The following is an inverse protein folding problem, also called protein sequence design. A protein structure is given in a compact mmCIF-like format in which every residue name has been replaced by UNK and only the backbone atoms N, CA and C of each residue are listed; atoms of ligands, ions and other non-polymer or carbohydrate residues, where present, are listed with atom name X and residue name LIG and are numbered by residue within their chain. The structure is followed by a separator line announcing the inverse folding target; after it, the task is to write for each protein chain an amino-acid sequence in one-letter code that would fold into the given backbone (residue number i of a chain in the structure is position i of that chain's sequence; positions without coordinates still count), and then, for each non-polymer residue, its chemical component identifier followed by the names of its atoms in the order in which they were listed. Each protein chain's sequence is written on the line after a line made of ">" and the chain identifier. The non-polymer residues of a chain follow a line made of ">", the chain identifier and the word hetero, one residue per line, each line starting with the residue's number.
data_IF_113618624492
#
_entry.id   IF_113618624492
#
_cell.length_a   1.000
_cell.length_b   1.000
_cell.length_c   1.000
_cell.angle_alpha   90.00
_cell.angle_beta   90.00
_cell.angle_gamma   90.00
#
_symmetry.space_group_name_H-M   'P 1'
#
loop_
_entity.id
_entity.type
_entity.pdbx_description
1 polymer ?
#
# COMPACT_ATOMS: atom_id res chain seq x y z
N UNK A 1 -17.64 10.51 9.41
CA UNK A 1 -16.49 10.82 9.99
C UNK A 1 -15.48 10.04 10.29
N UNK A 2 -15.10 9.02 11.09
CA UNK A 2 -14.04 8.56 11.10
C UNK A 2 -13.40 7.61 9.99
N UNK A 3 -13.75 6.96 8.96
CA UNK A 3 -13.24 7.37 7.77
C UNK A 3 -12.29 8.29 7.16
N UNK A 4 -13.41 9.39 7.14
CA UNK A 4 -12.95 10.20 6.37
C UNK A 4 -11.66 10.99 7.17
N UNK A 5 -11.67 10.98 8.48
CA UNK A 5 -10.57 11.67 9.18
C UNK A 5 -9.26 10.26 9.49
N UNK A 6 -9.48 9.24 9.16
CA UNK A 6 -8.63 8.34 8.41
C UNK A 6 -7.86 8.62 7.06
N UNK A 7 -8.46 8.04 6.71
CA UNK A 7 -8.24 8.36 4.70
C UNK A 7 -8.44 9.74 3.88
N UNK A 8 -9.02 10.52 4.18
CA UNK A 8 -9.07 11.94 3.77
C UNK A 8 -8.74 13.16 4.87
N UNK A 9 -7.70 13.10 5.46
CA UNK A 9 -7.68 14.19 6.77
C UNK A 9 -6.85 15.80 5.89
N UNK A 10 -7.73 16.51 6.86
CA UNK A 10 -7.38 17.79 6.14
C UNK A 10 -5.98 18.25 7.28
N UNK A 11 -4.99 18.25 6.06
CA UNK A 11 -3.77 18.80 6.47
C UNK A 11 -3.55 20.23 6.43
N UNK A 12 -4.45 21.44 6.04
CA UNK A 12 -3.99 22.78 6.55
C UNK A 12 -5.30 23.29 7.82
N UNK A 13 -4.77 23.17 8.52
CA UNK A 13 -5.50 24.47 10.02
C UNK A 13 -6.32 25.34 9.44
N UNK A 14 -6.47 25.82 8.31
CA UNK A 14 -7.06 27.00 7.61
C UNK A 14 -8.19 26.52 6.44
N UNK A 15 -8.77 25.41 6.61
CA UNK A 15 -9.56 24.79 6.08
C UNK A 15 -10.49 23.79 6.49
N UNK A 16 -11.18 24.28 7.72
CA UNK A 16 -12.57 23.21 7.85
C UNK A 16 -13.33 22.99 6.78
N UNK A 17 -12.82 21.80 6.22
CA UNK A 17 -14.39 21.38 5.14
C UNK A 17 -15.10 20.88 5.66
N UNK A 18 -16.44 21.21 5.60
CA UNK A 18 -17.98 20.42 6.03
C UNK A 18 -17.43 19.15 4.84
N UNK A 19 -18.40 18.68 5.65
CA UNK A 19 -18.62 16.74 5.67
C UNK A 19 -18.67 16.57 4.46
N UNK A 20 -19.99 17.03 3.89
CA UNK A 20 -20.04 17.31 2.92
C UNK A 20 -19.31 17.39 1.22
N UNK A 21 -18.21 18.56 1.76
CA UNK A 21 -16.95 19.01 0.86
C UNK A 21 -16.04 17.47 0.56
N UNK A 22 -15.62 17.15 2.14
CA UNK A 22 -15.25 15.62 1.91
C UNK A 22 -15.57 14.40 1.70
N UNK A 23 -16.97 14.66 1.50
CA UNK A 23 -17.59 13.19 1.18
C UNK A 23 -17.47 13.35 -0.80
N UNK A 24 -17.53 14.79 -1.14
CA UNK A 24 -17.05 15.24 -2.59
C UNK A 24 -15.60 14.99 -3.06
N UNK A 25 -15.06 15.35 -2.23
CA UNK A 25 -13.03 14.69 -2.36
C UNK A 25 -13.21 12.93 -2.55
N UNK A 26 -13.57 12.46 -1.53
CA UNK A 26 -13.63 11.11 -1.85
C UNK A 26 -14.45 10.60 -3.40
N UNK A 27 -15.28 11.00 -3.07
CA UNK A 27 -16.37 10.50 -4.25
C UNK A 27 -15.99 11.08 -5.80
N UNK A 28 -15.10 12.29 -5.83
CA UNK A 28 -14.33 12.35 -6.95
C UNK A 28 -13.32 11.25 -7.20
N UNK A 29 -12.06 10.98 -5.66
CA UNK A 29 -11.32 10.25 -5.94
C UNK A 29 -11.61 8.63 -6.12
N UNK A 30 -12.57 8.19 -5.96
CA UNK A 30 -13.41 6.93 -6.35
C UNK A 30 -13.66 7.16 -7.99
N UNK A 31 -14.12 7.88 -8.52
CA UNK A 31 -14.71 8.11 -9.73
C UNK A 31 -16.22 7.92 -9.23
N UNK A 32 -16.74 8.58 -8.10
CA UNK A 32 -18.12 7.89 -7.89
C UNK A 32 -19.18 9.14 -8.65
N UNK A 33 -20.49 9.07 -8.54
CA UNK A 33 -21.35 10.30 -8.69
C UNK A 33 -21.25 11.34 -7.46
N UNK A 34 -20.39 12.59 -7.59
CA UNK A 34 -20.29 13.71 -6.63
C UNK A 34 -21.66 14.24 -6.06
N UNK A 35 -22.15 13.50 -4.88
CA UNK A 35 -23.27 14.29 -4.33
C UNK A 35 -23.30 15.08 -3.53
N UNK A 36 -21.91 14.56 -2.45
CA UNK A 36 -21.47 15.15 -1.09
C UNK A 36 -22.59 14.28 0.07
N UNK A 37 -23.06 13.52 -0.70
CA UNK A 37 -23.80 12.66 0.42
C UNK A 37 -23.52 11.26 1.02
N UNK A 38 -23.55 10.80 1.82
CA UNK A 38 -23.38 9.12 1.66
C UNK A 38 -24.23 8.21 1.62
N UNK A 39 -24.77 8.33 0.15
CA UNK A 39 -25.38 7.37 -0.62
C UNK A 39 -25.07 6.12 -0.51
N UNK A 40 -25.91 4.94 -1.30
CA UNK A 40 -25.45 3.54 -1.17
C UNK A 40 -24.64 3.32 -1.65
N UNK A 41 -24.02 3.89 -3.19
CA UNK A 41 -22.82 3.92 -3.19
C UNK A 41 -21.42 4.21 -2.54
N UNK A 42 -21.28 5.06 -2.13
CA UNK A 42 -20.01 5.81 -1.09
C UNK A 42 -19.96 4.90 -0.18
N UNK A 43 -21.57 4.42 0.80
CA UNK A 43 -20.97 3.50 1.87
C UNK A 43 -20.68 1.88 1.42
N UNK A 44 -20.73 1.85 0.35
CA UNK A 44 -20.37 0.42 -0.37
C UNK A 44 -18.72 0.25 0.12
N UNK A 45 -18.84 1.40 -0.81
CA UNK A 45 -17.11 1.94 -1.05
C UNK A 45 -16.15 1.66 0.42
N UNK A 46 -16.85 2.81 1.04
CA UNK A 46 -16.32 2.72 2.29
C UNK A 46 -15.57 1.69 3.79
N UNK A 47 -16.86 0.43 3.14
CA UNK A 47 -16.89 -0.83 3.84
C UNK A 47 -16.13 -2.26 3.01
N UNK A 48 -15.56 -1.56 1.93
CA UNK A 48 -14.57 -2.42 1.34
C UNK A 48 -13.26 -2.29 2.50
N UNK A 49 -12.42 -3.44 1.88
CA UNK A 49 -11.21 -3.72 2.49
C UNK A 49 -10.29 -3.14 1.84
N UNK A 50 -8.79 -2.42 2.44
CA UNK A 50 -8.23 -1.60 1.34
C UNK A 50 -7.01 -0.98 2.38
N UNK A 51 -5.67 -0.67 1.67
CA UNK A 51 -4.43 0.30 2.61
C UNK A 51 -5.04 0.86 3.78
N UNK A 52 -4.40 0.91 4.38
CA UNK A 52 -4.68 1.79 6.00
C UNK A 52 -4.23 3.72 5.43
N UNK A 53 -3.31 3.71 4.57
CA UNK A 53 -2.65 4.92 3.71
C UNK A 53 -3.90 6.15 3.58
N UNK A 54 -3.69 7.42 3.78
CA UNK A 54 -4.26 8.32 3.73
C UNK A 54 -4.64 8.61 1.89
N UNK A 55 -5.32 8.92 1.35
CA UNK A 55 -5.59 9.04 -0.17
C UNK A 55 -5.40 10.45 -0.29
N UNK A 56 -4.35 10.90 -0.46
CA UNK A 56 -3.55 12.02 -0.87
C UNK A 56 -3.88 12.38 -1.97
N UNK A 57 -3.86 14.18 -2.25
CA UNK A 57 -4.38 14.12 -4.03
C UNK A 57 -3.04 14.41 -4.77
N UNK A 58 -2.04 14.18 -4.14
CA UNK A 58 -0.66 14.24 -5.18
C UNK A 58 -0.27 12.96 -5.78
N UNK A 59 -0.84 12.62 -7.28
CA UNK A 59 -1.12 11.37 -7.82
C UNK A 59 0.04 10.90 -8.39
N UNK A 60 1.06 10.57 -7.96
CA UNK A 60 2.15 10.19 -8.00
C UNK A 60 3.44 9.54 -6.94
N UNK A 61 3.56 10.62 -6.20
CA UNK A 61 4.52 10.31 -5.15
C UNK A 61 4.22 11.12 -3.85
N UNK A 62 4.41 10.16 -2.32
CA UNK A 62 3.77 11.13 -1.37
C UNK A 62 4.39 12.58 -1.41
N UNK A 63 4.01 14.07 -0.90
CA UNK A 63 3.96 14.88 -0.77
C UNK A 63 6.15 14.76 -0.46
N UNK A 64 6.59 16.12 -1.64
CA UNK A 64 8.09 15.73 -1.73
C UNK A 64 8.54 14.64 -2.14
N UNK A 65 8.29 13.98 -2.49
CA UNK A 65 8.53 12.62 -3.89
C UNK A 65 9.64 11.95 -3.20
N UNK A 66 9.83 11.53 -1.76
CA UNK A 66 10.73 10.91 -1.53
C UNK A 66 10.95 9.40 -1.77
N UNK A 67 12.27 9.41 -2.38
CA UNK A 67 12.62 8.35 -2.25
C UNK A 67 14.05 7.69 -2.25
N UNK A 68 14.34 6.01 -2.22
CA UNK A 68 15.70 5.81 -1.93
C UNK A 68 16.68 5.97 -2.75
N UNK A 69 17.83 6.92 -2.70
CA UNK A 69 19.10 7.24 -2.98
C UNK A 69 19.87 6.81 -3.89
N UNK A 70 19.51 4.76 -3.04
CA UNK A 70 20.02 3.96 -3.67
C UNK A 70 19.18 3.11 -4.63
N UNK A 71 20.13 1.66 -5.63
CA UNK A 71 18.91 1.06 -5.85
C UNK A 71 19.31 -0.51 -5.23
N UNK A 72 20.06 -0.90 -4.32
CA UNK A 72 20.53 -2.09 -3.73
C UNK A 72 19.36 -1.94 -2.26
N UNK A 73 18.52 -2.13 -2.27
CA UNK A 73 17.42 -2.40 -1.03
C UNK A 73 17.90 -3.47 -0.10
N UNK A 74 17.57 -3.57 0.98
CA UNK A 74 17.49 -4.48 2.14
C UNK A 74 15.96 -5.01 2.51
N UNK A 75 15.91 -6.02 2.83
CA UNK A 75 14.24 -6.53 3.60
C UNK A 75 14.79 -7.34 4.69
N UNK A 76 13.99 -7.18 5.69
CA UNK A 76 13.83 -8.04 6.41
C UNK A 76 12.36 -8.26 7.06
N UNK A 77 11.83 -9.76 7.06
CA UNK A 77 10.56 -10.92 7.93
C UNK A 77 10.93 -10.39 9.61
N UNK A 78 10.25 -9.32 9.69
CA UNK A 78 10.76 -9.38 11.41
C UNK A 78 9.68 -10.65 12.10
N UNK A 79 8.24 -10.57 11.76
CA UNK A 79 7.09 -11.32 12.05
C UNK A 79 6.41 -12.01 11.15
N UNK A 80 5.93 -13.42 11.39
CA UNK A 80 5.14 -14.20 10.65
C UNK A 80 3.91 -14.39 11.12
N UNK A 81 3.04 -14.14 10.23
CA UNK A 81 1.83 -14.53 9.77
C UNK A 81 1.61 -16.21 10.45
N UNK A 82 0.75 -16.41 11.55
CA UNK A 82 0.53 -18.00 11.83
C UNK A 82 -0.54 -18.80 10.48
N UNK A 83 -1.23 -17.85 9.55
CA UNK A 83 -2.34 -18.24 8.84
C UNK A 83 -1.25 -19.20 7.48
N UNK A 84 0.35 -18.92 7.60
CA UNK A 84 0.98 -19.06 5.91
C UNK A 84 1.92 -19.91 6.81
N UNK A 85 2.85 -20.99 6.06
CA UNK A 85 3.84 -21.71 6.55
C UNK A 85 4.90 -20.16 6.10
N UNK A 86 5.99 -20.19 6.64
CA UNK A 86 6.85 -19.27 6.50
C UNK A 86 7.06 -20.03 5.38
N UNK A 87 7.39 -20.41 4.96
CA UNK A 87 7.93 -20.88 3.45
C UNK A 87 7.08 -20.33 2.42
N UNK A 88 5.93 -19.45 2.71
CA UNK A 88 4.86 -19.11 1.99
C UNK A 88 4.37 -17.84 1.72
N UNK A 89 5.16 -17.47 3.11
CA UNK A 89 4.89 -15.70 3.33
C UNK A 89 6.15 -15.47 2.60
N UNK A 90 7.65 -15.81 2.74
CA UNK A 90 8.79 -16.12 1.98
C UNK A 90 8.45 -15.57 0.69
N UNK A 91 8.17 -16.88 -0.17
CA UNK A 91 7.51 -16.44 -1.47
C UNK A 91 6.68 -15.22 -1.77
N UNK A 92 5.63 -15.19 -1.28
CA UNK A 92 4.84 -14.16 -1.61
C UNK A 92 5.43 -12.70 -1.27
N UNK A 93 6.15 -12.75 -0.21
CA UNK A 93 7.17 -11.25 0.00
C UNK A 93 8.02 -11.00 -0.95
N UNK A 94 8.63 -12.43 -1.48
CA UNK A 94 9.72 -12.13 -2.49
C UNK A 94 9.42 -11.73 -3.78
N UNK A 95 8.23 -12.96 -4.48
CA UNK A 95 7.53 -12.33 -5.43
C UNK A 95 6.97 -10.86 -5.58
N UNK A 96 6.13 -10.38 -4.63
CA UNK A 96 5.37 -8.63 -4.64
C UNK A 96 6.62 -7.68 -4.55
N UNK A 97 8.25 -7.76 -4.04
CA UNK A 97 9.55 -7.31 -4.33
C UNK A 97 9.60 -7.28 -5.48
N UNK A 98 9.76 -8.45 -6.27
CA UNK A 98 10.04 -8.14 -7.58
C UNK A 98 9.25 -7.91 -8.73
N UNK A 99 7.35 -7.83 -8.69
CA UNK A 99 6.79 -6.98 -9.34
C UNK A 99 7.51 -5.49 -9.43
N UNK A 100 8.13 -4.97 -8.60
CA UNK A 100 8.78 -3.54 -8.90
C UNK A 100 10.11 -3.53 -9.37
N UNK A 101 11.23 -4.40 -8.69
CA UNK A 101 12.32 -4.48 -9.51
C UNK A 101 12.73 -5.33 -11.00
N UNK A 102 11.43 -5.89 -11.52
CA UNK A 102 11.23 -6.21 -13.29
C UNK A 102 10.92 -5.00 -13.80
N UNK A 103 10.94 -3.80 -13.74
CA UNK A 103 10.62 -3.06 -14.29
C UNK A 103 11.34 -1.37 -13.48
N UNK A 104 12.19 -1.55 -13.25
CA UNK A 104 12.94 -0.68 -12.35
C UNK A 104 14.59 -1.53 -12.22
N UNK A 105 15.24 -0.13 -12.00
CA UNK A 105 16.68 -0.51 -11.72
C UNK A 105 17.09 -1.39 -10.27
N UNK A 106 16.02 -1.47 -9.48
CA UNK A 106 15.80 -1.62 -7.91
C UNK A 106 16.32 -3.00 -7.96
N UNK A 107 17.02 -3.17 -6.70
CA UNK A 107 17.62 -4.39 -6.27
C UNK A 107 17.35 -4.60 -4.70
N UNK A 108 16.34 -5.56 -4.68
CA UNK A 108 16.25 -6.26 -2.99
C UNK A 108 16.71 -7.32 -2.74
N UNK A 109 17.54 -7.11 -1.20
CA UNK A 109 18.06 -8.36 -0.90
C UNK A 109 18.04 -9.07 0.42
N UNK A 110 17.29 -9.89 0.95
CA UNK A 110 17.39 -10.13 1.88
C UNK A 110 17.95 -10.18 3.26
N UNK A 111 17.81 -9.78 4.24
CA UNK A 111 18.59 -10.26 5.74
C UNK A 111 18.21 -9.91 6.29
N UNK A 112 19.08 -11.05 7.73
CA UNK A 112 18.35 -11.28 8.40
C UNK A 112 18.12 -11.08 10.03
N UNK A 113 19.61 -10.61 10.30
CA UNK A 113 20.16 -10.28 11.68
C UNK A 113 20.36 -8.81 11.72
N UNK A 114 20.72 -7.84 10.74
CA UNK A 114 20.40 -6.80 11.00
C UNK A 114 19.45 -5.91 10.44
N UNK A 115 19.42 -4.57 10.70
CA UNK A 115 18.49 -3.67 10.27
C UNK A 115 18.44 -4.13 8.83
N UNK A 116 16.93 -3.49 8.13
CA UNK A 116 17.52 -3.40 6.78
C UNK A 116 16.38 -1.93 6.46
N UNK A 117 16.09 -1.44 5.37
CA UNK A 117 15.73 -0.55 4.71
C UNK A 117 14.33 -0.64 4.49
N UNK A 118 13.30 -1.46 4.61
CA UNK A 118 11.88 -2.63 4.48
C UNK A 118 12.55 -3.77 5.71
N UNK A 119 11.80 -2.65 6.63
CA UNK A 119 11.27 -4.17 7.55
C UNK A 119 9.71 -4.74 7.30
N UNK A 120 9.47 -6.08 7.74
CA UNK A 120 8.35 -6.43 7.47
C UNK A 120 7.70 -7.05 8.58
N UNK A 121 6.25 -6.18 9.01
CA UNK A 121 5.70 -6.52 10.31
C UNK A 121 4.68 -7.39 9.72
N UNK A 122 4.06 -8.47 10.48
CA UNK A 122 2.72 -8.99 10.68
C UNK A 122 2.62 -8.52 12.56
N UNK A 123 1.40 -7.91 12.66
CA UNK A 123 1.09 -6.92 13.75
C UNK A 123 -0.36 -7.26 14.14
N UNK A 124 -1.16 -7.07 15.37
CA UNK A 124 -2.46 -6.31 15.47
C UNK A 124 -2.77 -5.30 16.53
N UNK A 125 -3.91 -4.57 15.69
CA UNK A 125 -3.95 -3.26 16.67
C UNK A 125 -2.62 -2.17 16.98
N UNK A 126 -2.67 -1.88 17.86
CA UNK A 126 -1.69 -0.84 18.50
C UNK A 126 -0.32 -1.65 18.85
N UNK A 127 0.57 -1.61 18.12
CA UNK A 127 2.02 -1.85 17.39
C UNK A 127 3.02 -1.19 17.02
N UNK A 128 3.00 0.16 17.50
CA UNK A 128 4.38 0.93 18.41
C UNK A 128 4.59 2.15 17.27
N UNK A 129 3.80 2.13 16.20
CA UNK A 129 4.05 3.55 15.18
C UNK A 129 2.89 4.16 15.32
N UNK A 130 2.29 3.96 16.11
CA UNK A 130 0.92 5.34 16.23
C UNK A 130 -0.24 4.80 15.37
N UNK A 131 0.08 3.78 14.28
CA UNK A 131 -1.02 3.87 13.30
C UNK A 131 -1.88 2.48 13.34
N UNK A 132 -2.67 2.11 15.04
CA UNK A 132 -3.26 1.23 15.31
C UNK A 132 -4.16 0.37 14.13
N UNK A 133 -4.33 -0.59 13.98
CA UNK A 133 -4.77 -1.54 12.93
C UNK A 133 -6.46 -1.73 13.57
N UNK A 134 -7.38 -2.12 12.84
CA UNK A 134 -9.10 -1.87 13.42
C UNK A 134 -8.82 -3.29 13.00
N UNK A 135 -8.17 -4.65 12.90
CA UNK A 135 -8.82 -5.75 13.38
C UNK A 135 -9.63 -6.09 11.85
N UNK A 136 -9.79 -7.64 11.48
CA UNK A 136 -10.56 -8.15 10.79
C UNK A 136 -11.32 -7.46 9.56
N UNK A 137 -11.13 -6.90 8.32
CA UNK A 137 -11.65 -6.58 7.23
C UNK A 137 -11.36 -5.44 6.33
N UNK A 138 -11.36 -3.95 7.39
CA UNK A 138 -11.06 -3.10 6.95
C UNK A 138 -9.80 -2.96 6.65
N UNK A 139 -8.69 -2.14 7.62
CA UNK A 139 -7.83 -1.74 7.20
C UNK A 139 -6.49 -3.33 7.28
N UNK A 140 -6.06 -3.72 5.74
CA UNK A 140 -5.69 -4.98 5.53
C UNK A 140 -4.03 -4.52 5.93
N UNK A 141 -3.46 -3.58 5.78
CA UNK A 141 -2.35 -3.26 5.76
C UNK A 141 -1.73 -1.71 6.00
N UNK A 142 -0.70 -1.29 6.19
CA UNK A 142 0.34 -0.01 5.83
C UNK A 142 1.17 0.21 5.48
N UNK A 143 1.94 0.89 4.62
CA UNK A 143 3.41 1.16 5.06
C UNK A 143 4.18 2.10 4.97
N UNK A 144 5.19 2.84 5.19
CA UNK A 144 5.93 4.11 5.50
C UNK A 144 6.42 4.61 3.93
N UNK A 145 6.71 6.05 3.55
CA UNK A 145 7.21 5.93 2.53
C UNK A 145 8.85 5.93 3.02
N UNK A 146 9.76 5.85 2.07
CA UNK A 146 11.30 5.99 1.89
C UNK A 146 11.82 6.92 2.92
N UNK A 147 12.69 6.02 4.05
CA UNK A 147 13.29 7.29 4.66
C UNK A 147 13.73 6.39 6.05
N UNK A 148 14.39 7.40 6.90
CA UNK A 148 15.05 6.75 7.97
C UNK A 148 14.24 6.05 9.15
N UNK A 149 14.67 5.74 10.22
CA UNK A 149 14.04 5.02 11.12
C UNK A 149 12.25 3.76 10.55
N UNK A 150 11.85 4.34 10.93
CA UNK A 150 10.36 3.51 10.05
C UNK A 150 10.02 3.75 8.56
N UNK A 151 10.75 4.63 8.13
CA UNK A 151 11.07 4.84 6.48
C UNK A 151 11.02 3.70 5.95
N UNK A 152 9.81 3.45 5.02
CA UNK A 152 9.98 1.86 4.20
C UNK A 152 9.46 0.80 4.82
N UNK A 153 9.30 0.72 6.34
CA UNK A 153 8.27 -0.74 6.22
C UNK A 153 7.05 -0.62 5.98
N UNK A 154 6.86 -2.03 5.92
CA UNK A 154 5.45 -2.60 6.10
C UNK A 154 4.82 -3.00 6.96
N UNK A 155 3.73 -3.03 7.49
CA UNK A 155 2.63 -3.68 8.12
C UNK A 155 1.30 -4.09 7.68
N UNK A 156 1.19 -5.44 8.31
CA UNK A 156 0.09 -6.20 7.80
C UNK A 156 -0.30 -6.21 8.84
N UNK A 157 -1.87 -6.27 8.84
CA UNK A 157 -2.49 -6.86 10.41
C UNK A 157 -3.10 -7.97 10.27
N UNK A 158 -2.61 -9.23 11.30
CA UNK A 158 -2.63 -10.08 11.32
C UNK A 158 -3.71 -10.12 12.38
N UNK A 159 -4.91 -9.53 12.29
CA UNK A 159 -6.27 -10.21 12.52
C UNK A 159 -6.84 -10.41 11.37
N UNK A 160 -6.10 -10.07 10.12
CA UNK A 160 -7.03 -10.24 9.11
C UNK A 160 -6.37 -11.83 8.90
N UNK A 161 -7.20 -12.48 7.44
CA UNK A 161 -7.01 -13.99 7.22
C UNK A 161 -6.24 -14.49 6.21
N UNK A 162 -4.50 -14.09 5.77
CA UNK A 162 -3.51 -14.02 5.23
C UNK A 162 -4.06 -15.86 4.17
N UNK A 163 -4.13 -15.55 3.06
CA UNK A 163 -3.71 -16.34 1.60
C UNK A 163 -2.79 -16.55 1.15
N UNK A 164 -2.17 -17.34 0.30
CA UNK A 164 -1.55 -17.75 -0.91
C UNK A 164 -2.30 -17.90 -1.85
N UNK A 165 -3.57 -17.93 -1.83
CA UNK A 165 -4.61 -17.94 -2.78
C UNK A 165 -6.12 -17.08 -2.69
N UNK A 166 -7.07 -17.86 -3.36
CA UNK A 166 -7.97 -16.91 -3.63
C UNK A 166 -9.13 -17.23 -2.76
N UNK A 167 -8.60 -17.35 -1.47
CA UNK A 167 -9.85 -17.90 0.18
C UNK A 167 -10.59 -16.65 0.66
N UNK A 168 -9.28 -15.14 0.99
CA UNK A 168 -9.38 -14.70 1.29
C UNK A 168 -8.60 -13.17 1.12
N UNK A 169 -7.87 -12.53 2.08
CA UNK A 169 -6.81 -11.74 1.64
C UNK A 169 -5.49 -12.26 1.20
N UNK A 170 -5.33 -12.18 -0.39
CA UNK A 170 -4.13 -12.29 -0.83
C UNK A 170 -2.73 -11.49 -0.43
N UNK A 171 -1.56 -12.15 0.60
CA UNK A 171 -1.09 -11.81 0.86
C UNK A 171 0.21 -10.90 -0.22
N UNK A 172 0.61 -11.93 -1.37
CA UNK A 172 1.29 -11.13 -2.43
C UNK A 172 0.09 -10.43 -3.14
N UNK A 173 -0.51 -9.65 -3.28
CA UNK A 173 -1.14 -8.53 -3.85
C UNK A 173 -1.16 -6.82 -3.06
N UNK A 174 -1.28 -7.67 -1.76
CA UNK A 174 -1.37 -6.89 -0.67
C UNK A 174 0.06 -5.96 -0.21
N UNK A 175 1.23 -6.97 -0.32
CA UNK A 175 2.93 -7.08 -0.28
C UNK A 175 2.97 -5.88 -0.96
N UNK A 176 2.42 -5.99 -2.35
CA UNK A 176 2.98 -5.73 -3.84
C UNK A 176 2.85 -4.42 -3.90
N UNK A 177 1.29 -3.78 -3.14
CA UNK A 177 0.39 -2.27 -3.20
C UNK A 177 1.75 -1.71 -1.55
N UNK A 178 1.73 -2.31 -1.06
CA UNK A 178 2.81 -1.81 0.29
C UNK A 178 4.15 -1.42 0.01
N UNK A 179 4.55 -1.76 -0.87
CA UNK A 179 5.64 -1.82 -1.46
C UNK A 179 5.98 -0.86 -2.35
N UNK A 180 4.91 -0.82 -2.69
CA UNK A 180 4.97 0.56 -4.01
C UNK A 180 5.05 1.55 -3.22
N UNK A 181 4.45 1.69 -1.81
CA UNK A 181 4.27 2.81 -1.07
C UNK A 181 5.94 3.03 -0.38
N UNK A 182 6.41 1.75 0.51
CA UNK A 182 8.03 1.62 0.47
C UNK A 182 8.93 2.17 -0.30
N UNK A 183 8.29 2.02 -1.62
CA UNK A 183 9.33 3.14 -2.68
C UNK A 183 8.63 4.45 -3.08
N UNK A 184 8.01 4.70 -2.60
CA UNK A 184 7.69 6.48 -2.44
C UNK A 184 6.35 6.46 -3.24
N UNK A 185 5.59 5.55 -3.69
CA UNK A 185 4.29 5.74 -4.32
C UNK A 185 3.10 6.44 -3.72
N UNK A 186 2.18 7.03 -4.09
CA UNK A 186 0.96 7.40 -3.15
C UNK A 186 -0.07 6.47 -4.03
N UNK A 187 -1.48 6.25 -3.43
CA UNK A 187 -2.37 6.11 -3.95
C UNK A 187 -2.73 6.32 -5.45
N UNK A 188 -3.30 5.51 -6.70
CA UNK A 188 -3.80 6.02 -7.48
C UNK A 188 -5.18 5.14 -7.54
N UNK A 189 -5.64 6.64 -8.27
CA UNK A 189 -7.50 6.68 -8.29
C UNK A 189 -7.56 5.82 -9.70
N UNK A 190 -6.81 5.31 -10.86
CA UNK A 190 -7.20 4.67 -11.82
C UNK A 190 -7.66 3.18 -11.31
N UNK A 191 -8.97 2.83 -11.66
CA UNK A 191 -9.50 1.64 -10.97
C UNK A 191 -8.90 0.76 -12.31
N UNK A 192 -8.29 -0.22 -11.31
CA UNK A 192 -7.56 -1.52 -11.37
C UNK A 192 -5.75 -1.05 -11.60
N UNK A 193 -5.48 0.02 -11.03
CA UNK A 193 -4.57 -0.12 -10.55
C UNK A 193 -3.86 -0.74 -9.41
N UNK A 194 -2.72 -0.97 -9.02
CA UNK A 194 -1.76 -2.22 -7.78
C UNK A 194 -2.05 -0.95 -7.32
N UNK A 195 -1.64 0.44 -7.07
CA UNK A 195 -1.79 1.25 -6.14
C UNK A 195 -3.08 2.10 -5.97
N UNK A 196 -4.30 1.39 -6.42
CA UNK A 196 -5.30 1.38 -5.90
C UNK A 196 -5.94 1.54 -4.62
N UNK A 197 -6.26 1.97 -3.51
CA UNK A 197 -6.15 1.98 -2.11
C UNK A 197 -7.38 0.36 -2.04
N UNK A 198 -8.28 0.20 -2.56
CA UNK A 198 -9.58 -0.58 -2.35
C UNK A 198 -8.81 -2.24 -2.95
N UNK A 199 -8.78 -2.99 -1.90
CA UNK A 199 -7.84 -4.07 -2.23
C UNK A 199 -9.10 -4.60 -3.29
N UNK A 200 -8.96 -5.68 -4.44
CA UNK A 200 -9.59 -6.69 -5.25
C UNK A 200 -8.42 -7.34 -5.58
N UNK A 201 -9.01 -8.73 -5.84
CA UNK A 201 -8.11 -10.09 -6.29
C UNK A 201 -7.93 -9.75 -7.27
N UNK A 202 -6.55 -10.25 -7.95
CA UNK A 202 -6.12 -10.73 -9.04
C UNK A 202 -5.85 -11.68 -9.23
N UNK A 203 -5.71 -12.43 -10.00
CA UNK A 203 -4.48 -13.87 -10.12
C UNK A 203 -3.33 -13.57 -9.97
N UNK A 204 -2.90 -14.56 -9.24
CA UNK A 204 -1.39 -13.91 -9.04
C UNK A 204 -0.32 -14.57 -10.03
N UNK A 205 -0.49 -15.94 -10.56
CA UNK A 205 0.01 -16.37 -11.80
C UNK A 205 -0.44 -15.80 -12.96
N UNK A 206 -1.06 -14.62 -13.07
CA UNK A 206 -1.27 -13.71 -14.39
C UNK A 206 -0.76 -12.73 -14.26
N UNK A 207 -1.05 -12.48 -12.95
CA UNK A 207 -0.11 -10.54 -12.93
C UNK A 207 0.31 -10.19 -13.25
N UNK A 208 0.21 -8.68 -13.91
CA UNK A 208 1.01 -8.46 -14.53
C UNK A 208 1.03 -6.58 -13.73
N UNK A 209 2.06 -5.94 -13.62
CA UNK A 209 2.05 -4.90 -13.33
C UNK A 209 0.93 -3.69 -13.64
N UNK A 210 -0.06 -2.80 -13.37
CA UNK A 210 -0.89 -1.97 -15.13
C UNK A 210 -0.02 -1.18 -15.00
N UNK A 211 -0.36 -0.44 -16.16
CA UNK A 211 0.75 0.52 -16.44
C UNK A 211 0.97 1.79 -15.51
N UNK A 212 -0.27 2.05 -15.49
CA UNK A 212 -0.10 3.25 -14.12
C UNK A 212 0.54 3.28 -13.51
N UNK A 213 0.54 2.26 -12.24
CA UNK A 213 1.72 2.03 -11.63
C UNK A 213 3.64 1.78 -11.82
N UNK A 214 3.27 1.28 -13.56
CA UNK A 214 4.82 0.96 -14.09
C UNK A 214 5.30 2.32 -14.45
N UNK A 215 4.57 2.95 -14.85
CA UNK A 215 4.59 4.82 -15.44
C UNK A 215 4.91 5.75 -13.70
N UNK A 216 4.15 5.41 -12.96
CA UNK A 216 4.85 5.67 -11.49
C UNK A 216 6.01 5.67 -10.70
N UNK A 217 6.26 4.26 -10.96
CA UNK A 217 7.37 3.76 -10.43
C UNK A 217 8.87 4.24 -10.74
N UNK A 218 8.51 4.26 -12.49
CA UNK A 218 9.36 4.77 -13.79
C UNK A 218 9.61 5.84 -13.50
N UNK A 219 9.02 6.81 -13.00
CA UNK A 219 9.21 8.09 -12.91
C UNK A 219 10.27 8.69 -11.81
N UNK A 220 10.24 7.54 -10.74
CA UNK A 220 10.98 7.37 -9.44
C UNK A 220 12.57 7.00 -9.77
N UNK A 221 12.80 6.00 -10.24
CA UNK A 221 13.75 5.39 -10.16
C UNK A 221 14.07 5.09 -12.04
N UNK A 222 13.00 5.00 -12.72
CA UNK A 222 13.53 5.09 -14.12
C UNK A 222 13.61 3.99 -14.63
N UNK A 223 13.72 3.60 -15.89
CA UNK A 223 13.51 2.06 -16.64
C UNK A 223 14.42 1.18 -16.48
N UNK A 224 14.18 -0.15 -16.17
CA UNK A 224 15.09 -1.22 -16.42
C UNK A 224 15.91 -1.15 -17.40
N UNK A 225 17.30 -0.54 -17.26
CA UNK A 225 17.98 -0.35 -19.23
C UNK A 225 18.13 -2.37 -18.97
N UNK A 226 17.84 -3.31 -20.17
CA UNK A 226 18.56 -4.24 -20.41
C UNK A 226 20.06 -3.90 -20.71
N UNK A 227 21.30 -4.54 -20.48
CA UNK A 227 22.52 -4.17 -20.32
C UNK A 227 22.54 -5.34 -21.85
N UNK A 228 22.99 -5.23 -22.82
CA UNK A 228 23.22 -5.74 -24.16
C UNK A 228 24.50 -6.14 -24.14
#
# INVERSE_FOLDING_TARGET
>A
QVYLDKFFPTFTKTQDLSIEERIKEMQRFFHLTVTGKLDTETEKIMNLPRCGLPDVAEYKTFPGSPKWKKTHLTYKIVSYTPDLPRRKVDDAIKRALMVWSDVTPLRFQRVYTRNADIEIEFARREHGDGFPFDGRGNTLAHAFAPGEGIGGDAHFDDDEKWSDINQDVNLFLVAAHEFGHSLGLAHSNVPGALMYPLYSYQNPKTFKLPEDDRRGIQSLYGKLMMKF
#
